data_IF_954726422578
#
_entry.id   IF_954726422578
#
_cell.length_a   1.000
_cell.length_b   1.000
_cell.length_c   1.000
_cell.angle_alpha   90.00
_cell.angle_beta   90.00
_cell.angle_gamma   90.00
#
_symmetry.space_group_name_H-M   'P 1'
#
loop_
_entity.id
_entity.type
_entity.pdbx_description
1 polymer ?
#
# COMPACT_ATOMS: atom_id res chain seq x y z
N UNK A 1 16.73 16.21 15.40
CA UNK A 1 17.29 18.10 14.05
C UNK A 1 15.87 17.60 13.55
N UNK A 2 15.31 19.18 13.02
CA UNK A 2 13.51 19.64 12.45
C UNK A 2 13.32 18.18 11.40
N UNK A 3 14.80 18.18 10.57
CA UNK A 3 14.31 16.80 9.53
C UNK A 3 14.34 15.89 9.94
N UNK A 4 14.23 15.19 11.08
CA UNK A 4 13.92 14.20 11.82
C UNK A 4 12.40 14.11 12.13
N UNK A 5 12.18 15.36 12.73
CA UNK A 5 10.47 15.23 13.31
C UNK A 5 9.55 15.14 11.53
N UNK A 6 10.01 15.84 10.68
CA UNK A 6 9.70 15.78 9.38
C UNK A 6 9.75 14.33 8.80
N UNK A 7 10.56 13.49 9.06
CA UNK A 7 11.03 11.93 8.28
C UNK A 7 10.00 11.30 9.52
N UNK A 8 9.70 11.22 10.60
CA UNK A 8 8.73 11.09 11.43
C UNK A 8 7.60 11.01 10.72
N UNK A 9 7.00 12.67 10.36
CA UNK A 9 5.61 12.37 10.61
C UNK A 9 5.11 12.51 9.00
N UNK A 10 6.52 12.37 7.51
CA UNK A 10 6.07 11.73 6.53
C UNK A 10 5.82 10.00 7.20
N UNK A 11 6.67 9.79 7.78
CA UNK A 11 6.48 7.73 7.86
C UNK A 11 4.56 7.48 8.10
N UNK A 12 4.82 8.79 9.37
CA UNK A 12 3.43 8.43 10.37
C UNK A 12 2.17 9.10 9.40
N UNK A 13 2.60 9.52 8.40
CA UNK A 13 1.39 10.06 7.31
C UNK A 13 1.16 9.33 6.53
N UNK A 14 1.73 8.24 5.92
CA UNK A 14 1.82 7.14 4.98
C UNK A 14 0.47 6.65 5.51
N UNK A 15 0.28 5.76 6.80
CA UNK A 15 -0.63 5.01 7.35
C UNK A 15 -2.30 5.64 6.99
N UNK A 16 -2.15 7.12 7.49
CA UNK A 16 -3.45 7.53 7.45
C UNK A 16 -3.47 7.77 5.57
N UNK A 17 -3.10 8.40 4.66
CA UNK A 17 -3.22 7.94 3.27
C UNK A 17 -3.47 6.40 2.53
N UNK A 18 -2.67 5.51 3.28
CA UNK A 18 -3.32 4.51 3.36
C UNK A 18 -4.69 4.26 3.41
N UNK A 19 -5.11 4.43 4.37
CA UNK A 19 -6.74 3.92 5.35
C UNK A 19 -7.43 4.63 4.25
N UNK A 20 -7.01 6.13 3.94
CA UNK A 20 -7.84 6.97 3.26
C UNK A 20 -8.20 6.33 1.35
N UNK A 21 -6.89 5.66 0.98
CA UNK A 21 -6.66 5.56 -0.17
C UNK A 21 -7.70 4.15 -0.30
N UNK A 22 -7.17 3.14 0.93
CA UNK A 22 -8.00 1.49 0.77
C UNK A 22 -9.89 2.27 0.58
N UNK A 23 -9.97 2.98 1.81
CA UNK A 23 -11.39 3.41 1.66
C UNK A 23 -11.93 4.15 0.55
N UNK A 24 -11.22 5.17 -0.26
CA UNK A 24 -11.29 5.51 -1.77
C UNK A 24 -11.40 4.56 -3.02
N UNK A 25 -10.87 3.69 -2.77
CA UNK A 25 -10.61 2.64 -4.08
C UNK A 25 -11.73 1.52 -3.85
N UNK A 26 -12.26 1.03 -2.21
CA UNK A 26 -13.33 0.27 -2.03
C UNK A 26 -14.43 1.36 -2.72
N UNK A 27 -14.96 2.70 -2.34
CA UNK A 27 -15.92 3.50 -2.86
C UNK A 27 -16.20 3.12 -3.99
N UNK A 28 -15.03 3.30 -4.77
CA UNK A 28 -15.42 3.51 -6.55
C UNK A 28 -14.90 1.90 -6.81
N UNK A 29 -15.02 0.92 -6.47
CA UNK A 29 -15.50 -0.57 -6.56
C UNK A 29 -16.22 -0.49 -6.29
N UNK A 30 -17.30 -0.02 -5.05
CA UNK A 30 -18.76 0.08 -4.93
C UNK A 30 -19.53 0.62 -6.14
N UNK A 31 -19.15 1.70 -6.34
CA UNK A 31 -19.80 2.62 -7.17
C UNK A 31 -19.82 2.50 -8.63
N UNK A 32 -18.32 1.69 -9.33
CA UNK A 32 -19.17 0.72 -10.60
C UNK A 32 -19.35 -0.54 -10.38
N UNK A 33 -19.82 -1.20 -9.69
CA UNK A 33 -20.28 -2.13 -8.93
C UNK A 33 -21.83 -1.83 -9.47
N UNK A 34 -22.36 -0.67 -8.47
CA UNK A 34 -23.70 -0.23 -8.66
C UNK A 34 -24.21 0.44 -9.84
N UNK A 35 -23.01 0.89 -10.68
CA UNK A 35 -23.65 1.63 -11.75
C UNK A 35 -23.24 0.23 -13.30
N UNK A 36 -23.40 -0.48 -12.87
CA UNK A 36 -23.05 -2.13 -13.55
C UNK A 36 -22.34 -2.11 -14.94
N UNK A 37 -20.79 -1.06 -14.49
CA UNK A 37 -19.72 -0.84 -15.40
C UNK A 37 -18.88 -2.13 -14.91
N UNK A 38 -19.14 -2.58 -13.97
CA UNK A 38 -18.17 -3.48 -13.03
C UNK A 38 -16.61 -4.13 -14.06
N UNK A 39 -15.80 -4.04 -13.62
CA UNK A 39 -14.75 -5.04 -14.22
C UNK A 39 -13.99 -5.78 -12.85
N UNK A 40 -13.75 -7.16 -13.27
CA UNK A 40 -12.98 -7.74 -12.26
C UNK A 40 -11.31 -7.33 -12.07
N UNK A 41 -10.59 -6.49 -12.96
CA UNK A 41 -9.62 -6.01 -12.78
C UNK A 41 -9.37 -4.64 -12.15
N UNK A 42 -10.89 -3.86 -11.94
CA UNK A 42 -10.99 -2.63 -10.58
C UNK A 42 -11.06 -3.36 -9.33
N UNK A 43 -11.47 -4.50 -9.12
CA UNK A 43 -10.73 -5.01 -7.58
C UNK A 43 -9.43 -4.88 -7.38
N UNK A 44 -8.40 -5.11 -8.31
CA UNK A 44 -6.82 -4.93 -7.87
C UNK A 44 -6.51 -3.45 -7.66
N UNK A 45 -7.42 -1.90 -7.75
CA UNK A 45 -7.13 -0.84 -7.07
C UNK A 45 -6.60 -1.28 -5.17
N UNK A 46 -7.28 -1.61 -4.74
CA UNK A 46 -7.19 -1.71 -3.32
C UNK A 46 -6.02 -2.34 -2.83
N UNK A 47 -5.30 -3.52 -3.60
CA UNK A 47 -4.29 -4.08 -3.35
C UNK A 47 -3.30 -3.24 -3.92
N UNK A 48 -3.26 -2.38 -4.88
CA UNK A 48 -2.03 -1.62 -5.15
C UNK A 48 -1.85 -0.69 -4.26
N UNK A 49 -2.72 0.38 -4.06
CA UNK A 49 -2.89 1.21 -2.87
C UNK A 49 -2.41 0.24 -1.19
N UNK A 50 -2.79 -0.98 -0.61
CA UNK A 50 -2.24 -1.54 0.37
C UNK A 50 -0.73 -2.11 -0.02
N UNK A 51 -0.43 -2.62 -1.17
CA UNK A 51 1.16 -3.01 -1.65
C UNK A 51 1.80 -1.50 -1.79
N UNK A 52 1.48 -0.61 -2.26
CA UNK A 52 2.44 1.03 -2.47
C UNK A 52 2.50 1.22 -0.47
N UNK A 53 1.75 1.34 0.44
CA UNK A 53 1.55 1.63 1.75
C UNK A 53 2.52 0.82 2.04
N UNK A 54 2.16 -0.33 2.05
CA UNK A 54 3.60 -1.29 3.07
C UNK A 54 5.08 -0.95 2.63
N UNK A 55 5.11 -0.90 1.21
CA UNK A 55 6.39 0.22 0.84
C UNK A 55 6.67 1.20 1.27
N UNK A 56 6.12 1.85 1.06
CA UNK A 56 6.25 3.71 1.30
C UNK A 56 6.58 3.51 2.90
N UNK A 57 5.89 2.75 3.82
CA UNK A 57 5.55 2.65 5.22
C UNK A 57 6.89 2.10 5.64
N UNK A 58 7.53 0.84 5.10
CA UNK A 58 8.99 0.59 5.40
C UNK A 58 9.80 0.83 4.41
N UNK A 59 10.24 1.61 3.99
CA UNK A 59 10.84 2.62 3.27
C UNK A 59 11.47 3.81 4.16
N UNK A 60 10.23 4.65 4.78
CA UNK A 60 10.50 5.40 5.06
C UNK A 60 10.59 5.33 6.73
N UNK A 61 10.45 4.30 7.19
CA UNK A 61 10.76 3.86 8.47
C UNK A 61 12.36 3.04 8.69
N UNK A 62 12.45 2.48 7.52
CA UNK A 62 14.35 1.87 7.33
C UNK A 62 14.88 3.90 7.73
N UNK A 63 14.57 4.60 6.40
CA UNK A 63 15.84 6.14 6.78
C UNK A 63 15.46 6.58 7.83
N UNK A 64 14.48 6.46 8.46
CA UNK A 64 14.32 6.75 10.06
C UNK A 64 15.64 5.71 11.13
N UNK A 65 15.83 4.82 10.32
CA UNK A 65 16.78 4.18 11.45
C UNK A 65 18.33 4.83 11.79
N UNK A 66 19.05 4.16 12.73
CA UNK A 66 20.21 4.96 13.01
C UNK A 66 20.86 5.51 12.08
N UNK A 67 21.27 5.34 10.71
CA UNK A 67 22.16 4.91 9.56
C UNK A 67 21.92 6.96 9.31
N UNK A 68 20.74 7.04 9.62
CA UNK A 68 20.24 8.76 8.62
C UNK A 68 20.34 9.38 10.24
N UNK A 69 19.82 9.24 11.75
CA UNK A 69 19.96 9.81 12.02
C UNK A 69 20.45 9.18 13.44
N UNK A 70 21.91 9.10 13.58
CA UNK A 70 22.90 8.59 14.45
C UNK A 70 22.47 9.49 15.74
N UNK A 71 22.16 8.94 16.97
CA UNK A 71 21.91 9.21 18.26
C UNK A 71 20.37 9.14 18.61
N UNK A 72 19.91 8.74 17.75
CA UNK A 72 18.35 9.10 18.03
C UNK A 72 17.82 7.39 18.38
N UNK A 73 17.45 7.28 19.06
CA UNK A 73 16.26 5.78 19.25
C UNK A 73 14.64 6.27 18.95
N UNK A 74 14.34 5.66 18.20
CA UNK A 74 12.92 5.60 17.63
C UNK A 74 12.14 4.63 18.27
N UNK A 75 13.00 3.89 18.69
CA UNK A 75 12.24 2.42 19.92
C UNK A 75 11.54 3.55 21.30
N UNK A 76 12.38 4.29 21.46
CA UNK A 76 11.61 5.13 22.77
C UNK A 76 10.04 5.70 22.40
N UNK A 77 10.26 6.18 20.89
CA UNK A 77 8.66 6.75 20.40
C UNK A 77 7.56 5.76 19.84
N UNK A 78 6.73 5.38 20.93
CA UNK A 78 5.69 4.40 20.78
C UNK A 78 5.19 4.82 20.01
N UNK A 79 5.08 6.12 18.64
CA UNK A 79 4.36 6.13 17.74
C UNK A 79 4.99 6.07 16.28
N UNK A 80 6.20 5.70 16.42
CA UNK A 80 6.78 5.95 15.02
C UNK A 80 7.82 4.54 15.28
N UNK A 81 7.71 3.61 14.10
CA UNK A 81 8.43 2.32 13.61
C UNK A 81 9.50 2.26 12.41
N UNK A 82 11.28 2.02 13.11
CA UNK A 82 12.24 1.78 12.59
C UNK A 82 11.93 0.49 11.84
N UNK A 83 12.75 0.61 11.05
CA UNK A 83 13.15 -1.09 10.15
C UNK A 83 14.35 -1.69 10.40
N UNK A 84 14.47 -2.46 10.12
CA UNK A 84 16.13 -3.15 9.35
C UNK A 84 16.11 -3.34 8.07
N UNK A 85 17.26 -3.46 7.59
CA UNK A 85 17.46 -3.67 6.10
C UNK A 85 16.81 -5.14 5.97
N UNK A 86 16.75 -6.31 6.62
CA UNK A 86 15.84 -7.50 6.59
C UNK A 86 14.37 -7.45 6.31
N UNK A 87 13.87 -6.51 7.52
CA UNK A 87 12.45 -6.21 7.35
C UNK A 87 12.03 -5.11 5.90
N UNK A 88 12.80 -4.07 6.00
CA UNK A 88 12.54 -3.51 4.31
C UNK A 88 12.47 -4.57 3.38
N UNK A 89 13.59 -5.27 3.04
CA UNK A 89 13.37 -6.58 1.88
C UNK A 89 12.51 -7.38 1.80
N UNK A 90 12.09 -7.89 3.20
CA UNK A 90 9.85 -8.63 3.28
C UNK A 90 9.61 -7.13 3.28
N UNK A 91 9.66 -6.65 3.17
CA UNK A 91 8.49 -5.51 3.17
C UNK A 91 7.88 -5.27 1.52
N UNK A 92 9.80 -5.11 0.88
CA UNK A 92 9.49 -4.78 -0.91
C UNK A 92 8.73 -5.91 -1.36
N UNK A 93 9.58 -7.29 -0.34
CA UNK A 93 8.84 -8.53 -1.27
C UNK A 93 7.58 -8.87 -1.22
N UNK A 94 6.92 -8.51 -0.11
CA UNK A 94 5.08 -9.00 0.59
C UNK A 94 4.56 -7.48 -0.13
N UNK A 95 4.85 -6.30 -0.34
CA UNK A 95 4.37 -5.41 -1.70
C UNK A 95 4.41 -6.02 -2.66
N UNK A 96 5.72 -6.02 -3.47
CA UNK A 96 5.49 -6.48 -5.03
C UNK A 96 4.41 -8.29 -5.31
N UNK A 97 4.84 -8.95 -4.11
CA UNK A 97 4.10 -10.16 -4.60
C UNK A 97 2.03 -9.82 -4.09
N UNK A 98 1.96 -8.79 -3.53
CA UNK A 98 0.93 -8.73 -3.44
C UNK A 98 0.03 -8.48 -4.39
N UNK A 99 1.16 -6.81 -5.06
CA UNK A 99 0.43 -6.60 -6.07
C UNK A 99 0.37 -7.50 -7.63
N UNK A 100 1.44 -8.34 -7.96
CA UNK A 100 1.65 -9.43 -8.88
C UNK A 100 0.36 -10.44 -8.91
N UNK A 101 0.45 -11.08 -7.45
CA UNK A 101 -1.01 -11.70 -7.06
C UNK A 101 -2.35 -11.30 -6.92
N UNK A 102 -2.60 -10.18 -6.35
CA UNK A 102 -3.71 -9.60 -7.24
C UNK A 102 -3.84 -9.27 -8.96
N UNK A 103 -3.05 -8.58 -9.07
CA UNK A 103 -3.62 -8.98 -10.60
C UNK A 103 -3.71 -9.96 -11.35
N UNK A 104 -2.53 -11.07 -10.53
CA UNK A 104 -2.83 -12.45 -11.76
C UNK A 104 -4.06 -12.99 -11.36
N UNK A 105 -4.37 -12.82 -10.02
CA UNK A 105 -5.76 -13.35 -9.65
C UNK A 105 -7.23 -12.80 -10.19
N UNK A 106 -7.20 -11.74 -10.02
CA UNK A 106 -8.06 -11.12 -10.83
C UNK A 106 -8.29 -10.61 -12.45
N UNK A 107 -7.26 -11.17 -13.09
CA UNK A 107 -7.06 -11.90 -14.59
C UNK A 107 -7.43 -13.00 -14.34
N UNK A 108 -7.03 -13.89 -14.05
CA UNK A 108 -7.72 -15.28 -13.98
C UNK A 108 -9.41 -15.94 -13.92
N UNK A 109 -9.69 -14.30 -12.84
CA UNK A 109 -11.47 -14.26 -12.67
C UNK A 109 -12.12 -14.05 -13.61
N UNK A 110 -11.59 -12.84 -14.15
CA UNK A 110 -12.28 -12.26 -15.63
C UNK A 110 -11.95 -13.55 -16.82
N UNK A 111 -11.00 -14.37 -16.61
CA UNK A 111 -11.13 -15.41 -17.97
C UNK A 111 -11.83 -16.28 -17.53
N UNK A 112 -12.22 -16.43 -16.09
CA UNK A 112 -13.66 -17.38 -15.83
C UNK A 112 -14.98 -17.27 -15.90
N UNK A 113 -15.00 -15.79 -14.91
CA UNK A 113 -16.16 -15.31 -15.84
C UNK A 113 -15.85 -13.81 -16.43
N UNK A 114 -16.71 -13.80 -17.33
CA UNK A 114 -16.82 -12.73 -18.71
C UNK A 114 -17.56 -12.03 -18.20
N UNK A 115 -17.38 -10.88 -17.84
CA UNK A 115 -18.60 -9.86 -17.59
C UNK A 115 -19.56 -9.52 -18.92
N UNK A 116 -19.90 -10.24 -19.80
CA UNK A 116 -20.81 -9.68 -20.87
C UNK A 116 -21.57 -8.49 -20.66
N UNK A 117 -22.06 -7.45 -21.27
CA UNK A 117 -21.57 -7.51 -22.88
C UNK A 117 -21.72 -5.97 -23.61
N UNK A 118 -20.43 -6.49 -24.26
CA UNK A 118 -20.37 -4.94 -25.06
C UNK A 118 -21.57 -4.90 -26.16
N UNK A 119 -22.27 -4.03 -26.02
CA UNK A 119 -23.39 -4.02 -27.25
C UNK A 119 -22.84 -3.64 -28.83
N UNK A 120 -23.35 -4.42 -29.83
CA UNK A 120 -22.51 -4.38 -30.95
C UNK A 120 -23.26 -3.38 -31.53
#
# INVERSE_FOLDING_TARGET
PPSAVLAALVHGAVQWFAAAGITSSLGQVTDEYLADRFKWRYLNAPFYVGAIAVVLYAVSGFFLSSFLYPGLNWADVPAVRSFTLTELAMALLVGTLLGVLSTLTFAVAESRYPTGAEPA
#
